data_IF_312717885559
#
_entry.id   IF_312717885559
#
_cell.length_a   1.000
_cell.length_b   1.000
_cell.length_c   1.000
_cell.angle_alpha   90.00
_cell.angle_beta   90.00
_cell.angle_gamma   90.00
#
_symmetry.space_group_name_H-M   'P 1'
#
loop_
_entity.id
_entity.type
_entity.pdbx_description
1 polymer ?
#
# COMPACT_ATOMS: atom_id res chain seq x y z
N UNK A 1 -10.33 -5.92 0.16
CA UNK A 1 -11.26 -6.88 1.14
C UNK A 1 -10.84 -6.99 3.07
N UNK A 2 -9.35 -6.46 3.09
CA UNK A 2 -8.50 -6.94 4.23
C UNK A 2 -8.87 -5.67 5.44
N UNK A 3 -9.50 -4.69 4.96
CA UNK A 3 -9.94 -3.51 5.78
C UNK A 3 -10.82 -3.54 6.46
N UNK A 4 -12.13 -4.77 6.17
CA UNK A 4 -12.97 -5.85 6.68
C UNK A 4 -13.32 -7.01 7.18
N UNK A 5 -12.31 -7.62 6.96
CA UNK A 5 -12.17 -9.03 7.18
C UNK A 5 -10.68 -9.20 7.62
N UNK A 6 -10.69 -9.39 9.14
CA UNK A 6 -9.95 -9.97 9.47
C UNK A 6 -9.55 -11.32 9.29
N UNK A 7 -8.41 -11.83 8.52
CA UNK A 7 -7.96 -13.25 7.81
C UNK A 7 -7.05 -13.74 9.15
N UNK A 8 -6.64 -13.52 10.12
CA UNK A 8 -5.44 -13.44 10.75
C UNK A 8 -6.11 -15.13 11.54
N UNK A 9 -5.30 -15.76 11.88
CA UNK A 9 -5.67 -17.23 12.68
C UNK A 9 -7.19 -18.42 11.38
N UNK A 10 -7.13 -17.85 10.45
CA UNK A 10 -8.37 -18.72 9.47
C UNK A 10 -7.68 -18.68 8.20
N UNK A 11 -7.85 -19.65 7.64
CA UNK A 11 -7.47 -20.60 6.16
C UNK A 11 -8.03 -20.96 5.25
N UNK A 12 -8.91 -20.66 4.04
CA UNK A 12 -9.04 -21.61 2.91
C UNK A 12 -7.78 -22.51 2.47
N UNK A 13 -8.62 -23.46 2.14
CA UNK A 13 -7.62 -24.99 1.11
C UNK A 13 -6.17 -24.35 0.29
N UNK A 14 -6.53 -22.99 -0.19
CA UNK A 14 -5.11 -22.46 -0.84
C UNK A 14 -4.30 -22.36 0.01
N UNK A 15 -4.46 -21.03 0.87
CA UNK A 15 -3.61 -20.80 2.50
C UNK A 15 -3.02 -22.41 3.48
N UNK A 16 -3.98 -23.05 3.50
CA UNK A 16 -3.22 -24.21 4.29
C UNK A 16 -2.63 -25.13 3.79
N UNK A 17 -2.69 -25.10 1.97
CA UNK A 17 -1.63 -26.06 1.28
C UNK A 17 -0.01 -25.51 1.41
N UNK A 18 -0.20 -24.02 1.35
CA UNK A 18 1.09 -23.24 1.68
C UNK A 18 1.10 -22.96 2.95
N UNK A 19 0.60 -23.33 4.25
CA UNK A 19 1.11 -23.07 5.50
C UNK A 19 0.99 -21.96 5.76
N UNK A 20 0.08 -20.73 5.93
CA UNK A 20 0.13 -19.21 5.43
C UNK A 20 -1.42 -19.39 5.34
N UNK A 21 -1.48 -17.95 6.74
CA UNK A 21 -2.45 -17.35 6.14
C UNK A 21 -2.75 -15.87 5.46
N UNK A 22 -3.98 -15.53 4.93
CA UNK A 22 -4.06 -14.25 4.02
C UNK A 22 -3.21 -12.74 4.36
N UNK A 23 -3.15 -12.46 6.19
CA UNK A 23 -2.95 -11.90 6.61
C UNK A 23 -1.20 -11.65 6.86
N UNK A 24 -0.63 -13.02 7.33
CA UNK A 24 1.11 -13.22 6.36
C UNK A 24 0.97 -13.20 5.56
N UNK A 25 0.20 -13.49 4.53
CA UNK A 25 1.00 -12.91 2.65
C UNK A 25 0.21 -11.66 2.34
N UNK A 26 -0.68 -10.76 3.22
CA UNK A 26 -0.50 -9.07 3.15
C UNK A 26 0.96 -8.68 3.66
N UNK A 27 1.36 -8.92 4.68
CA UNK A 27 2.82 -8.87 5.49
C UNK A 27 3.78 -9.01 3.97
N UNK A 28 3.75 -10.20 3.81
CA UNK A 28 4.75 -10.58 3.13
C UNK A 28 4.69 -9.53 1.43
N UNK A 29 3.42 -9.59 0.96
CA UNK A 29 3.38 -8.70 -0.30
C UNK A 29 3.72 -7.76 0.11
N UNK A 30 3.41 -6.31 1.87
CA UNK A 30 3.79 -4.89 1.94
C UNK A 30 5.55 -5.45 1.75
N UNK A 31 6.27 -6.01 2.14
CA UNK A 31 7.66 -6.09 2.36
C UNK A 31 8.16 -6.03 0.70
N UNK A 32 7.44 -6.71 0.21
CA UNK A 32 7.73 -7.28 -1.22
C UNK A 32 8.31 -5.62 -1.86
N UNK A 33 6.87 -5.26 -1.99
CA UNK A 33 6.63 -3.90 -2.23
C UNK A 33 7.35 -2.93 -2.35
N UNK A 34 7.77 -2.73 -0.47
CA UNK A 34 8.94 -1.63 0.01
C UNK A 34 10.39 -2.15 -0.55
N UNK A 35 10.45 -2.79 -0.62
CA UNK A 35 12.19 -3.97 -1.20
C UNK A 35 12.19 -3.01 -2.75
N UNK A 36 11.37 -3.64 -3.58
CA UNK A 36 11.17 -3.13 -4.92
C UNK A 36 11.53 -1.59 -5.29
N UNK A 37 10.58 -0.83 -4.05
CA UNK A 37 11.24 0.62 -3.84
C UNK A 37 12.20 0.94 -3.67
N UNK A 38 12.71 -0.16 -2.66
CA UNK A 38 14.18 0.43 -2.51
C UNK A 38 15.14 0.45 -3.19
N UNK A 39 15.29 -1.06 -3.88
CA UNK A 39 16.36 -1.21 -5.30
C UNK A 39 15.85 -0.55 -5.71
N UNK A 40 14.84 0.49 -6.41
CA UNK A 40 14.94 1.38 -7.19
C UNK A 40 15.40 1.03 -8.78
N UNK A 41 15.07 0.12 -9.51
CA UNK A 41 15.54 -0.37 -10.71
C UNK A 41 15.42 0.84 -12.25
N UNK A 42 14.85 1.88 -11.97
CA UNK A 42 14.31 2.96 -12.83
C UNK A 42 15.06 4.21 -12.48
N UNK A 43 15.66 4.18 -11.25
CA UNK A 43 16.57 5.24 -10.89
C UNK A 43 15.43 6.83 -10.48
N UNK A 44 13.90 6.50 -10.16
CA UNK A 44 13.09 7.64 -9.86
C UNK A 44 13.50 8.32 -8.65
N UNK A 45 13.60 9.26 -8.58
CA UNK A 45 13.40 10.22 -7.67
C UNK A 45 12.80 10.02 -6.46
N UNK A 46 13.75 10.26 -5.10
CA UNK A 46 13.26 9.97 -3.78
C UNK A 46 13.13 8.76 -3.10
N UNK A 47 12.54 7.51 -4.37
CA UNK A 47 12.58 6.36 -3.59
C UNK A 47 13.73 5.99 -2.85
N UNK A 48 13.38 5.67 -1.41
CA UNK A 48 13.82 5.64 -0.28
C UNK A 48 13.27 4.23 0.66
N UNK A 49 13.98 4.01 1.85
CA UNK A 49 13.39 2.93 2.60
C UNK A 49 12.44 3.57 3.32
N UNK A 50 11.86 4.58 2.82
CA UNK A 50 10.70 5.73 4.04
C UNK A 50 10.03 6.34 2.80
N UNK A 51 10.04 6.16 1.39
CA UNK A 51 9.55 7.05 0.64
C UNK A 51 9.51 5.72 -0.39
N UNK A 52 8.21 5.29 -0.11
CA UNK A 52 7.80 3.64 -0.77
C UNK A 52 6.23 3.48 -0.86
N UNK A 53 5.84 2.82 -1.75
CA UNK A 53 4.45 2.24 -2.16
C UNK A 53 3.90 2.52 -3.45
N UNK A 54 3.68 1.71 -4.08
CA UNK A 54 2.93 1.61 -5.64
C UNK A 54 1.37 0.49 -5.20
N UNK A 55 0.87 1.62 -5.83
CA UNK A 55 -1.13 0.97 -6.24
C UNK A 55 -1.82 1.78 -6.88
N UNK A 56 -2.74 0.97 -7.46
CA UNK A 56 -3.16 2.24 -8.51
C UNK A 56 -3.85 3.26 -7.53
N UNK A 57 -3.54 4.46 -8.21
CA UNK A 57 -3.79 5.41 -8.15
C UNK A 57 -3.64 6.61 -9.28
N UNK A 58 -3.82 8.00 -8.99
CA UNK A 58 -3.95 9.04 -10.07
C UNK A 58 -2.05 9.31 -10.60
N UNK A 59 -1.78 10.05 -11.28
CA UNK A 59 -0.55 10.15 -12.11
C UNK A 59 -0.27 11.73 -12.76
N UNK A 60 0.81 12.16 -12.85
CA UNK A 60 0.71 13.05 -13.70
C UNK A 60 0.69 13.38 -15.21
N UNK A 61 0.11 12.87 -15.71
CA UNK A 61 -0.27 12.40 -17.16
C UNK A 61 0.27 11.81 -18.04
N UNK A 62 -0.31 11.31 -18.84
CA UNK A 62 0.74 10.45 -20.09
C UNK A 62 1.11 11.41 -20.88
N UNK A 63 2.79 11.21 -20.88
CA UNK A 63 3.69 11.97 -20.81
C UNK A 63 5.08 10.95 -21.54
N UNK A 64 5.88 11.34 -22.26
CA UNK A 64 7.20 10.91 -22.16
C UNK A 64 7.95 11.96 -21.56
N UNK A 65 9.11 12.38 -20.83
CA UNK A 65 10.13 13.30 -20.51
C UNK A 65 11.95 12.53 -20.80
N UNK A 66 12.05 13.64 -21.05
CA UNK A 66 13.70 12.75 -20.60
C UNK A 66 14.07 13.76 -19.54
N UNK A 67 15.07 13.42 -18.43
CA UNK A 67 15.05 13.83 -17.66
C UNK A 67 16.48 13.14 -16.85
N UNK A 68 17.49 14.42 -17.18
CA UNK A 68 18.96 14.13 -16.62
C UNK A 68 18.96 12.65 -17.59
N UNK A 69 18.91 13.13 -19.06
CA UNK A 69 19.68 11.62 -20.11
C UNK A 69 18.44 10.55 -20.15
N UNK A 70 17.91 10.29 -19.24
CA UNK A 70 16.96 9.23 -19.12
C UNK A 70 15.47 9.39 -19.35
N UNK A 71 14.78 8.67 -20.17
CA UNK A 71 13.68 8.57 -20.82
C UNK A 71 12.60 8.44 -19.32
N UNK A 72 11.57 8.79 -19.75
CA UNK A 72 10.53 8.04 -18.56
C UNK A 72 9.21 8.52 -19.11
N UNK A 73 8.32 7.20 -19.16
CA UNK A 73 6.94 7.72 -19.07
C UNK A 73 5.98 7.70 -18.20
N UNK A 74 4.97 8.58 -18.19
CA UNK A 74 4.19 8.25 -16.90
C UNK A 74 2.38 8.41 -17.58
N UNK A 75 1.90 7.72 -16.50
CA UNK A 75 0.39 7.73 -16.67
C UNK A 75 -0.20 8.66 -15.99
N UNK A 76 -1.35 9.40 -16.17
CA UNK A 76 -2.56 9.52 -15.06
C UNK A 76 -2.83 8.65 -14.65
N UNK A 77 -4.08 7.78 -14.53
CA UNK A 77 -4.63 6.97 -13.57
C UNK A 77 -3.49 5.62 -14.31
N UNK A 78 -3.16 4.81 -12.96
CA UNK A 78 -2.48 3.94 -13.61
C UNK A 78 -2.58 2.39 -12.51
N UNK A 79 -2.89 1.16 -12.87
CA UNK A 79 -2.58 0.04 -11.99
C UNK A 79 -1.20 -0.25 -11.55
N UNK A 80 -0.47 0.53 -10.47
CA UNK A 80 0.83 0.28 -10.21
C UNK A 80 1.19 -0.23 -9.04
N UNK A 81 2.51 -1.23 -9.25
CA UNK A 81 2.45 -2.43 -8.31
C UNK A 81 3.67 -2.97 -9.16
N UNK A 82 4.39 -3.94 -8.07
CA UNK A 82 5.78 -4.91 -7.99
C UNK A 82 5.46 -5.90 -7.87
N UNK A 83 5.72 -6.98 -8.80
CA UNK A 83 5.40 -8.23 -8.15
C UNK A 83 6.26 -8.93 -9.04
N UNK A 84 6.69 -10.82 -8.25
CA UNK A 84 7.40 -11.03 -9.14
C UNK A 84 6.58 -11.62 -10.94
N UNK A 85 5.51 -11.35 -11.04
CA UNK A 85 5.42 -11.39 -12.39
C UNK A 85 5.06 -10.34 -13.43
N UNK A 86 4.75 -9.42 -13.08
CA UNK A 86 4.84 -7.90 -13.29
C UNK A 86 4.92 -6.39 -12.68
N UNK A 87 5.25 -5.94 -13.23
CA UNK A 87 5.88 -5.10 -12.42
C UNK A 87 4.99 -3.62 -13.42
N UNK A 88 4.53 -2.35 -12.64
CA UNK A 88 4.14 -1.29 -13.43
C UNK A 88 4.68 -0.33 -12.26
N UNK A 89 5.32 0.53 -12.55
CA UNK A 89 6.06 1.35 -11.93
C UNK A 89 6.48 2.78 -12.64
N UNK A 90 5.91 4.11 -12.57
CA UNK A 90 6.20 5.01 -12.97
C UNK A 90 6.86 6.11 -12.36
N UNK A 91 7.55 5.53 -10.73
CA UNK A 91 7.67 6.99 -10.17
C UNK A 91 7.00 7.46 -9.38
N UNK A 92 5.28 7.35 -9.56
CA UNK A 92 4.33 7.76 -8.84
C UNK A 92 4.26 6.84 -7.52
N UNK A 93 4.30 7.59 -6.25
CA UNK A 93 4.29 6.80 -4.96
C UNK A 93 2.70 7.15 -4.56
N UNK A 94 1.99 6.28 -4.20
CA UNK A 94 0.72 6.62 -3.31
C UNK A 94 0.86 6.54 -1.72
N UNK A 95 0.64 7.54 -0.92
CA UNK A 95 0.29 7.38 0.55
C UNK A 95 -1.06 6.26 1.22
N UNK A 96 -1.20 5.81 0.29
CA UNK A 96 -2.06 4.88 0.61
C UNK A 96 -1.69 3.30 0.68
N UNK A 97 -0.69 3.11 -0.40
CA UNK A 97 0.22 1.61 -0.28
C UNK A 97 0.54 1.57 0.99
N UNK A 98 1.14 2.70 1.78
CA UNK A 98 1.76 2.03 3.02
C UNK A 98 0.44 2.39 3.79
N UNK A 99 -0.75 3.19 3.79
CA UNK A 99 -1.76 3.82 4.96
C UNK A 99 -2.16 2.43 4.91
N UNK A 100 -2.90 1.44 3.91
CA UNK A 100 -3.51 0.56 4.07
C UNK A 100 -3.08 -0.93 4.80
N UNK A 101 -1.44 -0.49 4.46
CA UNK A 101 -0.90 -1.48 5.27
C UNK A 101 -0.47 -2.01 6.18
N UNK A 102 -0.70 -0.47 6.98
CA UNK A 102 -0.64 -0.46 8.58
C UNK A 102 -1.40 -1.36 9.69
N UNK A 103 -1.69 -2.47 9.41
CA UNK A 103 -1.97 -3.06 10.24
C UNK A 103 -1.00 -4.76 10.40
N UNK A 104 -0.44 -4.73 8.82
CA UNK A 104 0.26 -6.03 8.45
C UNK A 104 1.52 -5.66 8.82
N UNK A 105 2.36 -4.19 8.65
CA UNK A 105 3.84 -4.12 8.83
C UNK A 105 3.91 -2.89 9.29
N UNK A 106 3.54 -2.66 10.87
CA UNK A 106 3.48 -1.05 10.99
C UNK A 106 4.88 -0.80 11.27
N UNK A 107 6.25 -1.26 11.24
CA UNK A 107 7.15 -0.86 11.57
C UNK A 107 7.83 -0.69 10.20
N UNK A 108 7.28 -0.65 9.33
CA UNK A 108 7.63 -0.31 7.98
C UNK A 108 6.67 1.14 7.26
N UNK A 109 5.71 0.52 7.64
CA UNK A 109 4.33 1.58 7.30
C UNK A 109 4.17 2.97 7.82
N UNK A 110 4.55 2.72 9.05
CA UNK A 110 4.23 3.79 10.07
C UNK A 110 5.33 5.03 9.99
N UNK A 111 7.02 4.64 9.65
CA UNK A 111 8.31 5.92 9.22
C UNK A 111 8.31 5.80 7.70
N UNK A 112 7.40 5.29 6.63
CA UNK A 112 7.09 5.59 5.45
C UNK A 112 5.95 6.88 5.30
N UNK A 113 4.52 6.68 5.97
CA UNK A 113 3.89 7.92 6.37
C UNK A 113 3.96 9.45 7.07
N UNK A 114 5.12 8.72 7.82
CA UNK A 114 5.89 9.70 8.73
C UNK A 114 6.59 10.81 7.91
N UNK A 115 7.66 10.35 7.24
CA UNK A 115 8.50 10.87 6.67
C UNK A 115 7.30 11.54 5.34
N UNK A 116 6.58 10.89 4.44
CA UNK A 116 5.89 11.90 3.99
C UNK A 116 5.00 12.75 4.00
N UNK A 117 4.64 12.53 5.42
CA UNK A 117 3.45 13.89 5.75
C UNK A 117 4.56 14.99 6.73
N UNK A 118 5.73 14.43 7.07
CA UNK A 118 6.89 15.71 7.55
C UNK A 118 7.81 16.35 6.15
N UNK A 119 7.85 15.67 5.34
CA UNK A 119 8.53 16.25 4.65
C UNK A 119 8.08 16.84 3.21
N UNK A 120 6.32 16.40 3.13
CA UNK A 120 5.99 17.52 2.14
C UNK A 120 5.02 17.63 2.10
N UNK A 121 4.65 18.02 3.43
CA UNK A 121 2.99 18.19 4.22
C UNK A 121 2.73 19.65 3.21
N UNK A 122 3.00 20.43 2.95
CA UNK A 122 2.47 21.59 2.31
C UNK A 122 1.86 21.23 0.77
N UNK A 123 2.54 20.40 0.37
CA UNK A 123 2.30 19.69 -1.21
C UNK A 123 1.18 18.99 -1.25
N UNK A 124 1.25 17.81 0.13
CA UNK A 124 0.72 16.25 0.22
C UNK A 124 -0.49 16.18 0.61
N UNK A 125 -0.25 17.25 1.73
CA UNK A 125 -1.67 17.24 3.12
C UNK A 125 -2.39 18.39 1.99
N UNK A 126 -3.68 18.35 2.86
CA UNK A 126 -4.64 18.84 2.33
C UNK A 126 -6.10 18.80 3.55
N UNK A 127 -6.96 19.52 3.18
CA UNK A 127 -8.37 19.14 4.00
C UNK A 127 -8.63 17.66 4.53
N UNK A 128 -8.27 16.90 3.52
CA UNK A 128 -8.62 15.26 3.89
C UNK A 128 -7.37 14.42 3.95
N UNK A 129 -6.50 15.25 4.37
CA UNK A 129 -5.52 14.61 4.60
C UNK A 129 -4.42 14.03 4.15
N UNK A 130 -3.26 13.10 3.77
CA UNK A 130 -2.75 12.93 2.24
C UNK A 130 -3.80 13.17 0.81
N UNK A 131 -3.12 13.74 -0.17
CA UNK A 131 -3.45 13.55 -1.95
C UNK A 131 -3.42 12.07 -2.02
N UNK A 132 -3.75 11.78 -3.48
CA UNK A 132 -3.82 10.66 -3.51
C UNK A 132 -2.23 9.51 -4.04
N UNK A 133 -1.74 11.11 -4.53
CA UNK A 133 -0.42 10.93 -4.96
C UNK A 133 0.58 11.26 -5.31
N UNK A 134 1.83 11.13 -5.46
CA UNK A 134 2.97 12.37 -6.05
C UNK A 134 4.24 11.78 -6.75
N UNK A 135 4.52 12.26 -7.51
CA UNK A 135 6.03 11.45 -8.45
C UNK A 135 7.07 13.05 -8.30
N UNK A 136 8.31 12.53 -7.49
CA UNK A 136 9.25 13.49 -7.80
C UNK A 136 9.79 13.73 -8.55
N UNK A 137 10.43 12.63 -9.82
CA UNK A 137 10.87 12.72 -11.08
C UNK A 137 10.20 13.54 -11.84
N UNK A 138 8.68 13.31 -11.79
CA UNK A 138 8.35 14.44 -12.74
C UNK A 138 8.54 15.62 -13.03
N UNK A 139 8.65 16.22 -14.31
CA UNK A 139 9.08 17.93 -14.27
C UNK A 139 8.08 18.28 -15.51
N UNK A 140 7.17 18.77 -15.65
CA UNK A 140 6.65 19.69 -16.63
C UNK A 140 7.80 20.61 -17.78
N UNK A 141 8.73 20.43 -17.10
CA UNK A 141 9.91 21.65 -17.58
C UNK A 141 10.95 20.79 -18.02
N UNK A 142 10.89 19.54 -18.10
CA UNK A 142 12.04 18.43 -17.93
C UNK A 142 13.42 18.66 -17.30
N UNK A 143 13.24 19.69 -16.17
CA UNK A 143 14.21 19.88 -15.15
C UNK A 143 13.73 19.14 -13.89
N UNK A 144 14.76 19.11 -13.11
CA UNK A 144 14.69 17.99 -11.67
C UNK A 144 14.01 18.80 -10.54
N UNK A 145 13.21 19.82 -11.01
CA UNK A 145 13.33 20.71 -10.01
C UNK A 145 11.92 21.13 -8.98
N UNK A 146 10.73 20.32 -9.41
CA UNK A 146 9.43 20.43 -8.52
C UNK A 146 8.77 19.13 -8.39
N UNK A 147 9.32 18.02 -8.92
CA UNK A 147 7.93 16.71 -8.96
C UNK A 147 6.67 17.05 -9.00
N UNK A 148 6.09 16.33 -8.83
CA UNK A 148 4.29 16.67 -8.85
C UNK A 148 3.53 15.90 -8.08
N UNK A 149 2.18 16.84 -7.24
CA UNK A 149 1.76 16.42 -6.34
C UNK A 149 0.40 16.25 -6.74
N UNK A 150 -0.57 15.41 -6.71
CA UNK A 150 -1.66 15.15 -6.93
C UNK A 150 -2.67 16.71 -6.42
N UNK A 151 -3.55 17.08 -7.14
CA UNK A 151 -4.57 17.86 -6.43
C UNK A 151 -5.60 17.20 -5.61
N UNK A 152 -6.23 16.42 -6.17
CA UNK A 152 -7.23 15.07 -5.74
C UNK A 152 -6.99 14.36 -4.57
N UNK A 153 -8.08 13.33 -4.04
CA UNK A 153 -8.41 12.53 -3.45
C UNK A 153 -9.27 12.10 -4.02
N UNK A 154 -9.12 10.31 -4.21
CA UNK A 154 -9.76 9.24 -4.25
C UNK A 154 -10.48 8.75 -2.99
N UNK A 155 -11.79 8.58 -3.37
CA UNK A 155 -12.60 8.15 -2.30
C UNK A 155 -11.80 6.37 -1.84
N UNK A 156 -11.65 5.35 -2.80
CA UNK A 156 -11.07 3.63 -2.53
C UNK A 156 -9.62 4.10 -1.73
N UNK A 157 -9.02 5.09 -2.02
CA UNK A 157 -7.85 4.97 -1.24
C UNK A 157 -7.75 5.99 0.16
N UNK A 158 -8.54 7.18 0.17
CA UNK A 158 -8.88 7.89 1.48
C UNK A 158 -9.64 6.94 2.65
N UNK A 159 -10.62 6.12 2.22
CA UNK A 159 -11.61 5.11 2.49
C UNK A 159 -10.54 4.28 3.24
N UNK A 160 -10.03 3.54 2.60
CA UNK A 160 -8.66 2.00 2.77
C UNK A 160 -7.78 2.91 3.81
N UNK A 161 -7.22 4.07 4.14
CA UNK A 161 -6.04 4.10 4.56
C UNK A 161 -6.85 4.88 6.02
N UNK A 162 -8.25 5.49 5.94
CA UNK A 162 -8.25 5.61 7.29
C UNK A 162 -9.28 4.42 7.99
N UNK A 163 -9.75 3.42 7.40
CA UNK A 163 -10.41 2.21 7.93
C UNK A 163 -9.23 1.15 8.51
N UNK A 164 -7.97 1.01 7.86
CA UNK A 164 -6.75 0.51 7.98
C UNK A 164 -5.93 1.29 9.12
N UNK A 165 -5.99 2.75 9.23
CA UNK A 165 -5.52 2.94 10.49
C UNK A 165 -6.33 2.80 11.84
N UNK A 166 -8.20 2.73 11.80
CA UNK A 166 -8.41 2.44 12.63
C UNK A 166 -8.45 0.83 12.83
N UNK A 167 -8.12 -0.01 12.35
CA UNK A 167 -7.92 -1.41 12.78
C UNK A 167 -6.63 -1.81 13.01
N UNK A 168 -5.31 -1.09 12.72
CA UNK A 168 -4.13 -0.72 13.55
C UNK A 168 -4.42 -0.15 15.12
N UNK A 169 -5.21 0.41 15.34
CA UNK A 169 -5.12 1.14 16.52
C UNK A 169 -5.91 0.33 17.66
N UNK A 170 -7.04 -0.29 16.90
CA UNK A 170 -8.28 -0.48 17.92
C UNK A 170 -9.17 -1.79 17.55
N UNK A 171 -8.88 -2.11 16.02
CA UNK A 171 -9.09 -3.13 15.59
C UNK A 171 -11.15 -2.85 15.48
N UNK A 172 -10.66 -2.11 15.10
CA UNK A 172 -13.01 -1.53 15.20
C UNK A 172 -13.60 -2.58 14.34
N UNK A 173 -13.26 -2.12 12.85
CA UNK A 173 -13.47 -2.28 11.99
C UNK A 173 -13.89 -4.48 11.87
N UNK A 174 -12.51 -4.84 12.20
CA UNK A 174 -12.51 -6.03 12.55
C UNK A 174 -13.61 -6.51 13.57
N UNK A 175 -13.65 -6.00 14.85
CA UNK A 175 -14.13 -6.11 15.92
C UNK A 175 -15.96 -6.64 15.80
N UNK A 176 -16.10 -5.32 14.49
CA UNK A 176 -17.86 -5.53 14.70
C UNK A 176 -17.68 -6.36 13.37
N UNK A 177 -17.22 -6.56 12.45
CA UNK A 177 -17.55 -7.38 11.39
C UNK A 177 -17.64 -9.17 11.72
N UNK A 178 -16.35 -8.99 12.65
CA UNK A 178 -16.47 -10.59 13.03
C UNK A 178 -17.30 -10.89 13.75
N UNK A 179 -18.46 -10.32 14.31
CA UNK A 179 -19.60 -10.64 15.17
C UNK A 179 -20.43 -10.69 13.88
N UNK A 180 -20.42 -10.71 12.64
CA UNK A 180 -21.94 -10.51 11.36
C UNK A 180 -21.46 -11.71 11.07
N UNK A 181 -23.17 -12.62 11.65
CA UNK A 181 -23.28 -13.99 11.21
C UNK A 181 -23.39 -14.73 9.95
N UNK A 182 -23.80 -13.26 8.92
CA UNK A 182 -23.14 -13.70 7.65
C UNK A 182 -22.05 -13.64 6.90
N UNK A 183 -21.54 -12.77 7.65
CA UNK A 183 -19.99 -13.30 7.25
C UNK A 183 -19.08 -14.52 7.75
N UNK A 184 -19.60 -15.02 9.09
CA UNK A 184 -18.48 -16.03 9.30
C UNK A 184 -19.57 -17.20 8.54
N UNK A 185 -20.77 -17.12 8.47
CA UNK A 185 -21.59 -18.41 7.20
C UNK A 185 -21.00 -18.00 5.85
N UNK A 186 -20.83 -17.18 5.58
CA UNK A 186 -19.97 -16.93 3.96
C UNK A 186 -18.53 -17.18 4.15
N UNK A 187 -17.66 -17.37 5.10
CA UNK A 187 -16.10 -17.66 5.56
C UNK A 187 -16.36 -19.17 5.49
N UNK A 188 -17.18 -19.74 6.60
CA UNK A 188 -17.29 -21.66 6.43
C UNK A 188 -17.63 -22.12 5.19
N UNK A 189 -18.74 -21.71 4.65
CA UNK A 189 -19.10 -22.02 3.45
C UNK A 189 -17.85 -21.54 1.88
N UNK A 190 -17.87 -20.94 2.39
CA UNK A 190 -15.75 -20.84 1.13
C UNK A 190 -14.76 -21.63 1.62
N UNK A 191 -14.78 -22.59 2.89
CA UNK A 191 -13.92 -23.10 3.44
C UNK A 191 -12.90 -22.88 4.36
N UNK A 192 -13.21 -21.72 5.05
CA UNK A 192 -12.16 -20.78 5.81
C UNK A 192 -12.38 -21.50 7.35
N UNK A 193 -11.38 -22.27 7.82
CA UNK A 193 -11.31 -22.75 9.08
C UNK A 193 -9.83 -22.23 9.81
N UNK A 194 -10.03 -22.40 11.28
CA UNK A 194 -9.25 -21.95 11.93
C UNK A 194 -7.70 -22.76 11.95
N UNK A 195 -6.83 -22.21 12.18
CA UNK A 195 -5.59 -22.05 11.71
C UNK A 195 -5.04 -23.54 13.17
N UNK A 196 -4.65 -24.36 12.31
CA UNK A 196 -3.92 -25.53 13.96
C UNK A 196 -3.11 -25.05 14.34
N UNK A 197 -2.41 -24.54 14.23
CA UNK A 197 -1.15 -23.85 15.07
C UNK A 197 -1.62 -22.62 15.95
N UNK A 198 -2.14 -22.24 16.99
CA UNK A 198 -2.77 -21.20 17.80
C UNK A 198 -1.14 -20.32 18.26
N UNK A 199 -0.44 -21.21 18.77
CA UNK A 199 0.93 -21.01 19.47
C UNK A 199 2.46 -20.49 18.71
N UNK A 200 1.96 -20.33 17.47
CA UNK A 200 3.49 -19.51 16.88
C UNK A 200 3.82 -17.78 16.20
N UNK A 201 3.00 -17.42 16.61
CA UNK A 201 2.76 -15.70 16.14
C UNK A 201 3.01 -14.96 17.18
N UNK A 202 3.33 -15.30 18.03
CA UNK A 202 4.18 -14.75 19.68
C UNK A 202 5.84 -14.61 19.38
N UNK A 203 6.99 -15.56 18.07
CA UNK A 203 8.26 -16.20 18.59
C UNK A 203 8.77 -15.86 17.10
N UNK A 204 8.46 -14.70 16.39
CA UNK A 204 9.73 -14.63 15.53
C UNK A 204 10.18 -12.95 15.14
N UNK A 205 10.74 -12.05 16.30
CA UNK A 205 11.06 -10.86 16.39
C UNK A 205 12.32 -11.18 15.78
#
# INVERSE_FOLDING_TARGET
>A
SQAFIDFRGIQDDFMRKHSSDYFINSRKATYANRAYCIQNPKNFKGYSENIWGLTACDGPGHKRLTINDLEYQFDGYSARGASAKYVNDDGTIAPTAAGGSLPFAPEICEPALQTMWTNYYDQLVGEYGFKDAFNLTFSPKGDDTSGWFDPDYIGIDQGVLLLQLENHRTELIWTILKKNKYLQDGLKKAGFLPTKNKNKLDHEE
#
